data_IF_142719529802
#
_entry.id   IF_142719529802
#
_cell.length_a   1.000
_cell.length_b   1.000
_cell.length_c   1.000
_cell.angle_alpha   90.00
_cell.angle_beta   90.00
_cell.angle_gamma   90.00
#
_symmetry.space_group_name_H-M   'P 1'
#
loop_
_entity.id
_entity.type
_entity.pdbx_description
1 polymer ?
#
# COMPACT_ATOMS: atom_id res chain seq x y z
N UNK A 1 -20.03 -38.21 -49.85
CA UNK A 1 -18.48 -39.58 -49.83
C UNK A 1 -17.42 -37.92 -50.57
N UNK A 2 -16.78 -38.25 -50.22
CA UNK A 2 -15.12 -36.99 -50.37
C UNK A 2 -15.19 -35.77 -49.93
N UNK A 3 -14.68 -35.29 -48.88
CA UNK A 3 -13.27 -35.50 -48.32
C UNK A 3 -12.15 -35.28 -49.08
N UNK A 4 -12.13 -33.72 -48.52
CA UNK A 4 -10.30 -33.10 -48.88
C UNK A 4 -9.64 -33.11 -47.57
N UNK A 5 -9.07 -33.60 -46.79
CA UNK A 5 -8.62 -33.34 -45.71
C UNK A 5 -6.53 -32.55 -46.31
N UNK A 6 -6.34 -31.41 -46.16
CA UNK A 6 -5.37 -30.81 -46.26
C UNK A 6 -4.00 -30.77 -45.18
N UNK A 7 -3.33 -31.94 -45.39
CA UNK A 7 -2.35 -31.97 -43.75
C UNK A 7 -1.25 -30.96 -44.23
N UNK A 8 -0.81 -29.94 -43.56
CA UNK A 8 0.35 -29.20 -43.85
C UNK A 8 1.69 -29.65 -42.59
N UNK A 9 2.26 -30.85 -43.14
CA UNK A 9 3.63 -31.30 -42.41
C UNK A 9 4.79 -30.40 -42.58
N UNK A 10 5.14 -29.74 -41.45
CA UNK A 10 6.06 -28.51 -41.78
C UNK A 10 7.32 -29.79 -40.38
N UNK A 11 8.19 -30.53 -41.61
CA UNK A 11 9.12 -31.03 -40.82
C UNK A 11 10.50 -29.95 -41.45
N UNK A 12 11.19 -30.25 -40.89
CA UNK A 12 12.90 -29.77 -41.00
C UNK A 12 13.37 -28.17 -41.12
N UNK A 13 13.87 -27.82 -39.92
CA UNK A 13 14.95 -26.41 -40.15
C UNK A 13 15.70 -27.43 -39.29
N UNK A 14 17.19 -27.20 -40.28
CA UNK A 14 18.07 -28.21 -40.08
C UNK A 14 19.14 -26.61 -39.26
N UNK A 15 19.82 -27.62 -37.59
CA UNK A 15 20.74 -26.74 -37.29
C UNK A 15 22.11 -27.27 -37.80
N UNK A 16 23.18 -26.77 -38.43
CA UNK A 16 24.16 -26.64 -38.98
C UNK A 16 25.10 -25.42 -38.72
N UNK A 17 26.01 -24.98 -37.73
CA UNK A 17 27.16 -24.43 -37.52
C UNK A 17 27.34 -23.58 -37.96
N UNK A 18 27.24 -22.06 -37.21
CA UNK A 18 29.06 -21.24 -37.10
C UNK A 18 29.50 -20.67 -35.86
N UNK A 19 30.97 -21.27 -36.05
CA UNK A 19 31.93 -21.21 -35.12
C UNK A 19 32.21 -19.82 -35.57
N UNK A 20 32.23 -18.74 -34.84
CA UNK A 20 33.66 -17.59 -35.01
C UNK A 20 33.53 -17.30 -33.74
N UNK A 21 34.92 -17.92 -33.46
CA UNK A 21 36.09 -17.42 -32.29
C UNK A 21 36.48 -16.47 -33.11
N UNK A 22 36.71 -15.16 -32.37
CA UNK A 22 37.64 -13.75 -32.89
C UNK A 22 37.64 -12.66 -31.98
N UNK A 23 38.54 -12.49 -30.84
CA UNK A 23 38.79 -11.68 -29.33
C UNK A 23 38.72 -10.16 -29.86
N UNK A 24 38.56 -9.65 -28.41
CA UNK A 24 38.68 -8.34 -28.03
C UNK A 24 37.77 -6.71 -28.51
N UNK A 25 37.41 -6.07 -27.78
CA UNK A 25 37.36 -5.35 -26.44
C UNK A 25 36.40 -4.95 -26.13
N UNK A 26 36.65 -4.94 -24.91
CA UNK A 26 35.95 -4.25 -23.65
C UNK A 26 34.50 -3.00 -24.37
N UNK A 27 33.46 -3.07 -24.05
CA UNK A 27 32.71 -2.01 -23.15
C UNK A 27 32.04 -2.70 -22.28
N UNK A 28 32.37 -2.17 -20.87
CA UNK A 28 31.61 -2.50 -19.37
C UNK A 28 30.35 -1.07 -19.75
N UNK A 29 29.45 -1.65 -20.39
CA UNK A 29 28.53 -0.81 -20.67
C UNK A 29 27.49 -1.57 -19.06
N UNK A 30 27.91 -0.88 -17.48
CA UNK A 30 26.66 -0.75 -17.12
C UNK A 30 25.05 -0.39 -17.20
N UNK A 31 24.63 -1.72 -18.17
CA UNK A 31 23.54 -1.89 -17.82
C UNK A 31 23.26 -2.46 -16.69
N UNK A 32 23.18 -1.22 -15.33
CA UNK A 32 22.24 -1.53 -14.44
C UNK A 32 21.15 -2.05 -14.98
N UNK A 33 20.38 -3.33 -15.05
CA UNK A 33 19.92 -4.40 -15.06
C UNK A 33 18.90 -3.30 -13.98
N UNK A 34 18.39 -2.42 -13.79
CA UNK A 34 17.09 -2.21 -13.19
C UNK A 34 15.79 -3.94 -13.12
N UNK A 35 16.38 -4.65 -12.57
CA UNK A 35 15.36 -5.21 -12.21
C UNK A 35 13.86 -4.62 -11.63
N UNK A 36 13.65 -4.00 -12.53
CA UNK A 36 11.92 -3.52 -12.26
C UNK A 36 11.79 -4.91 -11.63
N UNK A 37 11.38 -5.31 -10.50
CA UNK A 37 10.51 -6.35 -9.88
C UNK A 37 9.12 -6.27 -11.07
N UNK A 38 9.19 -6.72 -11.67
CA UNK A 38 8.02 -7.16 -12.16
C UNK A 38 7.57 -7.74 -10.75
N UNK A 39 6.95 -7.71 -9.92
CA UNK A 39 5.85 -7.99 -8.82
C UNK A 39 4.74 -8.41 -9.85
N UNK A 40 4.80 -9.59 -8.82
CA UNK A 40 3.77 -10.33 -9.35
C UNK A 40 2.46 -9.54 -8.72
N UNK A 41 1.22 -8.87 -10.55
CA UNK A 41 0.40 -7.99 -9.31
C UNK A 41 -0.37 -8.65 -8.96
N UNK A 42 -0.95 -8.38 -7.39
CA UNK A 42 -2.40 -8.86 -6.58
C UNK A 42 -2.92 -9.58 -7.57
N UNK A 43 -3.62 -10.16 -7.19
CA UNK A 43 -4.96 -11.22 -7.50
C UNK A 43 -6.58 -11.05 -6.88
N UNK A 44 -5.98 -9.77 -6.15
CA UNK A 44 -6.99 -9.46 -5.25
C UNK A 44 -8.12 -8.46 -5.64
N UNK A 45 -8.94 -8.10 -5.58
CA UNK A 45 -9.88 -7.37 -5.99
C UNK A 45 -10.06 -6.21 -4.74
N UNK A 46 -9.63 -5.24 -5.12
CA UNK A 46 -9.20 -3.81 -4.09
C UNK A 46 -10.11 -2.75 -4.55
N UNK A 47 -10.79 -2.08 -3.82
CA UNK A 47 -11.46 -1.10 -4.57
C UNK A 47 -10.05 0.47 -4.61
N UNK A 48 -10.27 1.26 -5.78
CA UNK A 48 -10.03 2.44 -5.69
C UNK A 48 -10.66 3.74 -4.76
N UNK A 49 -9.55 4.22 -4.16
CA UNK A 49 -9.60 5.30 -2.92
C UNK A 49 -10.07 6.26 -3.64
N UNK A 50 -10.29 6.54 -4.69
CA UNK A 50 -10.48 7.86 -5.60
C UNK A 50 -12.38 7.48 -6.08
N UNK A 51 -12.92 6.75 -6.29
CA UNK A 51 -13.85 6.79 -6.84
C UNK A 51 -14.73 5.22 -6.25
N UNK A 52 -13.91 4.20 -6.00
CA UNK A 52 -14.68 3.33 -5.06
C UNK A 52 -14.78 1.71 -6.35
N UNK A 53 -14.47 2.32 -7.45
CA UNK A 53 -14.51 1.14 -8.57
C UNK A 53 -13.43 0.18 -8.11
N UNK A 54 -13.56 -1.50 -8.94
CA UNK A 54 -12.89 -2.52 -8.57
C UNK A 54 -11.67 -1.89 -9.28
N UNK A 55 -10.88 -2.46 -9.10
CA UNK A 55 -9.02 -2.54 -9.32
C UNK A 55 -9.26 -3.56 -10.26
N UNK A 56 -10.03 -4.78 -10.53
CA UNK A 56 -9.78 -5.90 -11.31
C UNK A 56 -10.76 -5.91 -12.32
N UNK A 57 -12.34 -5.42 -11.96
CA UNK A 57 -13.60 -5.28 -13.21
C UNK A 57 -12.86 -4.39 -13.96
N UNK A 58 -13.46 -4.94 -15.37
CA UNK A 58 -13.74 -3.85 -16.49
C UNK A 58 -11.82 -4.12 -17.30
N UNK A 59 -11.29 -5.32 -16.68
CA UNK A 59 -9.87 -5.81 -17.08
C UNK A 59 -8.96 -4.59 -17.22
N UNK A 60 -9.13 -4.38 -15.88
CA UNK A 60 -7.95 -3.17 -15.03
C UNK A 60 -7.01 -3.95 -14.56
N UNK A 61 -6.88 -5.26 -13.93
CA UNK A 61 -5.93 -6.38 -13.33
C UNK A 61 -4.84 -6.22 -12.28
N UNK A 62 -4.88 -5.04 -12.05
CA UNK A 62 -4.30 -4.26 -11.48
C UNK A 62 -2.77 -3.72 -11.51
N UNK A 63 -3.39 -3.35 -13.06
CA UNK A 63 -2.27 -2.73 -13.57
C UNK A 63 -2.32 -1.18 -13.74
N UNK A 64 -2.76 -0.71 -12.23
CA UNK A 64 -3.28 0.67 -12.58
C UNK A 64 -2.72 1.06 -10.58
N UNK A 65 -2.00 1.69 -10.23
CA UNK A 65 -1.46 1.56 -8.83
C UNK A 65 -0.69 2.41 -8.40
N UNK A 66 -0.14 3.39 -7.23
CA UNK A 66 0.98 3.87 -6.80
C UNK A 66 1.81 3.00 -6.13
N UNK A 67 3.59 2.67 -6.17
CA UNK A 67 4.25 2.60 -5.31
C UNK A 67 4.68 3.43 -4.28
N UNK A 68 4.54 3.22 -2.97
CA UNK A 68 5.24 4.04 -2.02
C UNK A 68 7.47 3.16 -1.86
N UNK A 69 7.78 4.36 -1.11
CA UNK A 69 8.91 4.18 -0.91
C UNK A 69 9.15 2.57 -0.26
N UNK A 70 10.17 1.97 -0.47
CA UNK A 70 10.07 0.25 0.06
C UNK A 70 9.04 -0.86 -0.68
N UNK A 71 8.44 -0.14 -1.45
CA UNK A 71 7.70 -1.40 -2.59
C UNK A 71 6.23 -1.37 -2.00
N UNK A 72 5.58 -0.87 -0.89
CA UNK A 72 4.07 -0.91 -0.88
C UNK A 72 2.95 -0.48 -2.36
N UNK A 73 1.89 -0.89 -2.26
CA UNK A 73 1.19 -0.54 -3.49
C UNK A 73 -0.11 -0.26 -3.20
N UNK A 74 -0.72 0.53 -3.66
CA UNK A 74 -1.92 0.90 -3.41
C UNK A 74 -2.77 1.03 -5.08
N UNK A 75 -3.66 0.43 -5.24
CA UNK A 75 -4.30 -0.28 -6.46
C UNK A 75 -5.73 0.81 -6.44
N UNK A 76 -5.46 1.35 -8.14
CA UNK A 76 -6.56 2.07 -8.25
C UNK A 76 -7.20 1.09 -9.93
N UNK A 77 -8.66 1.67 -10.10
CA UNK A 77 -9.05 1.70 -11.47
C UNK A 77 -8.69 1.91 -12.68
N UNK A 78 -8.35 1.91 -13.21
CA UNK A 78 -8.21 1.84 -14.90
C UNK A 78 -8.78 3.48 -15.84
N UNK A 79 -9.56 3.86 -14.87
CA UNK A 79 -10.81 4.87 -15.66
C UNK A 79 -9.76 5.92 -16.75
N UNK A 80 -9.72 6.42 -17.95
CA UNK A 80 -9.73 6.82 -18.41
C UNK A 80 -9.27 8.41 -17.53
N UNK A 81 -8.45 9.37 -17.98
CA UNK A 81 -7.94 10.91 -17.72
C UNK A 81 -9.40 11.77 -17.67
N UNK A 82 -9.54 12.46 -16.05
CA UNK A 82 -10.85 13.00 -16.47
C UNK A 82 -10.93 14.82 -15.36
N UNK A 83 -11.55 15.44 -15.78
CA UNK A 83 -11.28 16.83 -14.95
C UNK A 83 -11.68 16.37 -13.50
N UNK A 84 -10.36 17.21 -12.49
CA UNK A 84 -10.63 17.47 -11.21
C UNK A 84 -10.69 18.86 -10.74
N UNK A 85 -11.47 19.26 -9.81
CA UNK A 85 -12.08 20.89 -9.73
C UNK A 85 -10.92 21.45 -9.08
N UNK A 86 -9.81 20.69 -8.50
CA UNK A 86 -8.55 21.93 -8.46
C UNK A 86 -7.50 22.02 -9.43
N UNK A 87 -7.37 21.42 -10.59
CA UNK A 87 -6.97 21.54 -11.84
C UNK A 87 -7.79 21.67 -12.95
N UNK A 88 -6.83 22.38 -13.66
CA UNK A 88 -7.21 22.73 -15.21
C UNK A 88 -6.46 21.80 -16.48
N UNK A 89 -6.29 20.54 -16.05
CA UNK A 89 -5.96 19.61 -16.93
C UNK A 89 -6.62 18.16 -16.64
N UNK A 90 -6.51 17.36 -17.24
CA UNK A 90 -7.28 15.98 -17.38
C UNK A 90 -6.10 14.77 -17.00
N UNK A 91 -6.63 14.09 -15.86
CA UNK A 91 -5.69 12.76 -15.31
C UNK A 91 -6.31 11.88 -15.11
N UNK A 92 -5.77 10.87 -14.70
CA UNK A 92 -6.31 9.30 -14.34
C UNK A 92 -6.18 9.72 -12.78
N UNK A 93 -6.77 8.30 -12.15
CA UNK A 93 -7.01 8.62 -10.97
C UNK A 93 -6.32 8.15 -9.99
N UNK A 94 -4.90 7.62 -10.95
CA UNK A 94 -3.91 7.26 -10.29
C UNK A 94 -3.10 7.98 -9.87
N UNK A 95 -2.87 9.22 -11.20
CA UNK A 95 -1.99 10.20 -11.02
C UNK A 95 -2.69 11.43 -9.90
N UNK A 96 -4.01 11.42 -9.94
CA UNK A 96 -4.72 11.93 -8.97
C UNK A 96 -4.47 11.71 -7.20
N UNK A 97 -4.49 10.52 -7.42
CA UNK A 97 -4.41 9.56 -5.70
C UNK A 97 -3.12 9.80 -5.55
N UNK A 98 -1.68 9.38 -6.76
CA UNK A 98 -0.32 9.59 -6.26
C UNK A 98 0.29 11.07 -5.88
N UNK A 99 -0.85 12.47 -6.18
CA UNK A 99 -0.29 13.78 -5.58
C UNK A 99 -1.30 14.32 -4.30
N UNK A 100 -2.17 13.19 -4.54
CA UNK A 100 -3.40 14.19 -3.10
C UNK A 100 -3.41 12.73 -2.09
N UNK A 101 -2.91 11.60 -1.95
CA UNK A 101 -2.83 10.58 -0.82
C UNK A 101 -3.96 10.85 0.30
N UNK A 102 -3.44 12.22 1.13
CA UNK A 102 -3.90 12.82 2.38
C UNK A 102 -5.53 12.99 2.03
N UNK A 103 -6.05 13.39 0.79
CA UNK A 103 -7.10 13.24 0.46
C UNK A 103 -8.27 11.74 1.18
N UNK A 104 -7.28 10.97 0.64
CA UNK A 104 -7.84 9.82 0.93
C UNK A 104 -7.83 9.38 2.02
N UNK A 105 -7.14 9.40 2.99
CA UNK A 105 -6.70 9.20 4.14
C UNK A 105 -7.91 9.22 5.31
N UNK A 106 -8.59 7.91 6.07
CA UNK A 106 -9.62 7.82 6.70
C UNK A 106 -9.09 8.13 8.08
N UNK A 107 -9.23 8.85 8.73
CA UNK A 107 -9.22 8.95 10.25
C UNK A 107 -10.04 8.14 11.52
N UNK A 108 -9.57 7.72 12.20
CA UNK A 108 -9.87 6.61 13.12
C UNK A 108 -11.23 7.48 13.81
N UNK A 109 -11.34 8.58 13.34
CA UNK A 109 -12.08 9.05 14.83
C UNK A 109 -13.85 8.85 13.42
N UNK A 110 -13.69 8.94 12.19
CA UNK A 110 -14.09 8.43 11.40
C UNK A 110 -14.57 6.95 11.55
N UNK A 111 -15.94 6.09 12.75
CA UNK A 111 -15.68 5.01 13.11
C UNK A 111 -16.61 4.48 11.78
N UNK A 112 -16.82 4.62 10.81
CA UNK A 112 -17.79 3.83 9.72
C UNK A 112 -16.44 3.65 8.64
N UNK A 113 -16.11 4.96 8.10
CA UNK A 113 -15.29 4.63 6.81
C UNK A 113 -13.51 3.81 7.21
N UNK A 114 -13.43 3.93 8.91
CA UNK A 114 -12.75 3.41 9.32
C UNK A 114 -12.89 1.61 9.53
N UNK A 115 -13.80 1.46 9.52
CA UNK A 115 -14.21 0.23 9.92
C UNK A 115 -14.15 -0.61 8.48
N UNK A 116 -14.25 -0.06 6.93
CA UNK A 116 -13.45 -0.83 5.80
C UNK A 116 -12.27 -0.91 5.73
N UNK A 117 -11.41 -0.71 6.47
CA UNK A 117 -10.10 -1.17 6.99
C UNK A 117 -9.94 -2.25 8.12
N UNK A 118 -10.02 -3.60 7.92
CA UNK A 118 -10.00 -4.30 9.13
C UNK A 118 -8.26 -4.53 9.86
N UNK A 119 -8.75 -4.49 11.13
CA UNK A 119 -7.18 -4.32 12.11
C UNK A 119 -6.45 -5.63 12.20
N UNK A 120 -6.00 -5.89 10.49
CA UNK A 120 -5.56 -7.22 10.40
C UNK A 120 -4.36 -6.54 8.87
N UNK A 121 -3.03 -7.68 8.83
CA UNK A 121 -2.07 -7.34 8.22
C UNK A 121 -1.98 -8.71 7.12
N UNK A 122 -2.96 -8.95 6.25
CA UNK A 122 -2.63 -10.43 5.53
C UNK A 122 -1.30 -10.22 4.70
N UNK A 123 -1.25 -8.87 3.95
CA UNK A 123 -0.02 -8.68 3.24
C UNK A 123 1.50 -9.07 3.92
N UNK A 124 1.19 -8.48 5.25
CA UNK A 124 2.39 -8.98 5.83
C UNK A 124 3.20 -10.06 5.27
N UNK A 125 2.42 -11.10 5.15
CA UNK A 125 3.02 -12.44 4.55
C UNK A 125 4.04 -12.21 3.34
N UNK A 126 3.90 -11.17 2.69
CA UNK A 126 4.22 -10.46 1.19
C UNK A 126 5.28 -10.18 1.52
N UNK A 127 5.58 -9.55 2.84
CA UNK A 127 7.30 -9.38 3.08
C UNK A 127 7.54 -7.70 2.66
N UNK A 128 6.17 -7.01 3.27
CA UNK A 128 6.10 -5.09 3.15
C UNK A 128 6.60 -4.57 3.74
N UNK A 129 7.00 -3.32 3.74
CA UNK A 129 8.28 -2.81 3.97
C UNK A 129 7.53 -1.28 4.53
N UNK A 130 8.30 -0.71 5.69
CA UNK A 130 7.72 0.68 6.09
C UNK A 130 8.36 1.53 5.09
N UNK A 131 6.99 2.54 4.81
CA UNK A 131 7.41 3.25 3.34
C UNK A 131 8.38 4.61 3.79
N UNK A 132 8.95 4.82 5.56
CA UNK A 132 9.34 5.80 6.43
C UNK A 132 10.66 5.28 6.22
N UNK A 133 10.82 4.00 7.25
CA UNK A 133 11.83 3.23 7.61
C UNK A 133 12.76 2.26 6.56
N UNK A 134 12.11 1.79 5.85
CA UNK A 134 12.75 0.87 5.06
C UNK A 134 12.84 -1.00 6.23
N UNK A 135 11.96 -0.27 7.39
CA UNK A 135 11.50 -1.70 7.91
C UNK A 135 10.88 -2.79 7.58
N UNK A 136 10.69 -4.11 8.54
CA UNK A 136 9.73 -4.86 7.94
C UNK A 136 8.38 -4.62 8.60
N UNK A 137 7.19 -4.62 8.09
CA UNK A 137 6.01 -4.66 8.57
C UNK A 137 5.78 -6.45 8.83
N UNK A 138 5.23 -6.76 10.52
CA UNK A 138 5.21 -8.04 10.04
C UNK A 138 3.50 -7.84 11.26
N UNK A 139 2.60 -9.29 11.06
CA UNK A 139 1.41 -9.27 12.25
C UNK A 139 1.32 -8.95 13.64
N UNK A 140 2.90 -8.45 13.64
CA UNK A 140 3.17 -8.22 15.31
C UNK A 140 3.55 -7.23 15.68
N UNK A 141 4.36 -6.17 14.75
CA UNK A 141 3.78 -4.71 15.13
C UNK A 141 3.26 -4.28 13.82
N UNK A 142 2.67 -4.09 12.79
CA UNK A 142 2.40 -3.42 12.04
C UNK A 142 1.04 -2.19 12.66
N UNK A 143 1.48 -1.18 12.27
CA UNK A 143 0.33 -0.23 12.21
C UNK A 143 0.17 0.18 10.76
N UNK A 144 -1.29 0.65 10.50
CA UNK A 144 -1.30 1.31 9.59
C UNK A 144 -2.51 2.65 9.27
N UNK A 145 -2.54 2.98 7.98
CA UNK A 145 -3.23 4.33 7.28
C UNK A 145 -4.41 3.46 6.85
N UNK A 146 -5.47 3.88 7.05
CA UNK A 146 -6.72 3.12 6.31
C UNK A 146 -7.05 4.81 5.44
N UNK A 147 -6.92 3.99 3.95
CA UNK A 147 -7.32 4.80 2.55
C UNK A 147 -8.85 4.40 2.59
N UNK A 148 -9.61 5.36 1.92
CA UNK A 148 -11.10 5.51 1.09
C UNK A 148 -11.32 4.26 0.76
N UNK A 149 -12.21 3.01 0.68
CA UNK A 149 -12.97 2.04 0.35
C UNK A 149 -11.33 0.88 0.68
N UNK A 150 -10.92 1.04 2.27
CA UNK A 150 -10.75 -0.27 2.84
C UNK A 150 -8.86 -0.40 2.66
N UNK A 151 -8.51 -0.13 1.81
CA UNK A 151 -7.07 -0.14 1.27
C UNK A 151 -6.03 0.24 2.58
N UNK A 152 -4.90 0.01 2.34
CA UNK A 152 -3.97 0.36 3.78
C UNK A 152 -2.98 0.59 3.07
N UNK A 153 -2.02 1.30 3.52
CA UNK A 153 -0.49 1.71 3.90
C UNK A 153 0.01 1.67 5.55
N UNK A 154 0.90 0.31 5.53
CA UNK A 154 1.60 -0.38 6.55
C UNK A 154 2.73 0.32 6.96
N UNK A 155 3.00 0.42 8.61
CA UNK A 155 4.45 0.83 8.97
C UNK A 155 4.53 0.09 10.41
N UNK A 156 5.90 -0.14 10.64
CA UNK A 156 6.62 -1.17 11.45
C UNK A 156 6.19 -0.33 12.68
N UNK A 157 5.66 0.95 12.92
CA UNK A 157 5.99 1.58 14.07
C UNK A 157 4.67 2.54 13.87
N UNK A 158 4.30 3.45 15.02
CA UNK A 158 3.29 4.50 15.49
C UNK A 158 4.42 5.53 15.44
N UNK A 159 5.60 5.54 15.57
CA UNK A 159 6.73 6.85 15.44
C UNK A 159 6.24 7.13 13.50
N UNK A 160 6.47 6.20 13.01
CA UNK A 160 6.92 6.01 11.09
C UNK A 160 5.68 6.01 10.92
N UNK A 161 4.16 5.87 11.16
CA UNK A 161 2.83 6.34 10.80
C UNK A 161 2.63 7.66 11.17
N UNK A 162 3.40 8.34 12.22
CA UNK A 162 3.15 9.58 12.76
C UNK A 162 3.63 10.52 11.84
N UNK A 163 5.53 10.19 11.33
CA UNK A 163 6.03 11.24 10.39
C UNK A 163 5.31 10.92 9.06
N UNK A 164 4.69 10.13 8.97
CA UNK A 164 3.95 9.84 7.57
C UNK A 164 2.51 10.64 7.55
N UNK A 165 1.57 10.40 8.88
CA UNK A 165 0.82 11.29 8.68
C UNK A 165 1.03 12.92 9.00
N UNK A 166 1.84 13.58 9.62
CA UNK A 166 2.21 14.44 9.50
C UNK A 166 3.19 15.51 8.59
N UNK A 167 3.12 14.46 7.47
CA UNK A 167 4.17 15.31 6.06
C UNK A 167 3.04 14.77 4.28
N UNK A 168 2.17 13.71 4.81
CA UNK A 168 1.53 13.72 3.50
C UNK A 168 0.73 15.13 2.60
N UNK A 169 0.65 15.92 3.53
CA UNK A 169 -0.39 16.96 3.35
C UNK A 169 0.43 18.52 3.07
N UNK A 170 2.30 18.14 2.73
CA UNK A 170 2.60 19.26 3.12
C UNK A 170 3.41 19.29 1.17
N UNK A 171 3.41 17.78 0.89
CA UNK A 171 3.62 18.25 -1.21
C UNK A 171 3.27 17.15 -1.65
N UNK A 172 3.00 17.17 -2.51
CA UNK A 172 2.30 16.10 -3.83
C UNK A 172 3.41 14.94 -3.76
N UNK A 173 3.11 13.64 -3.48
CA UNK A 173 3.69 12.83 -4.02
C UNK A 173 4.41 12.44 -2.33
N UNK A 174 4.14 12.36 -1.50
CA UNK A 174 4.91 12.29 -0.10
C UNK A 174 5.43 11.11 -0.23
N UNK A 175 6.84 10.75 -0.26
CA UNK A 175 6.79 9.58 -0.61
C UNK A 175 5.90 8.16 -1.44
N UNK A 176 5.64 8.56 -2.20
CA UNK A 176 5.16 7.54 -3.83
C UNK A 176 6.72 7.84 -4.33
N UNK A 177 7.04 6.60 -4.61
CA UNK A 177 8.05 6.09 -5.58
C UNK A 177 7.50 5.78 -7.31
N UNK A 178 6.81 5.44 -7.32
CA UNK A 178 6.18 4.92 -8.56
C UNK A 178 4.62 4.88 -8.46
N UNK A 179 4.09 5.61 -10.08
CA UNK A 179 2.72 6.05 -10.63
C UNK A 179 2.06 5.50 -11.89
N UNK A 180 1.74 4.44 -11.75
CA UNK A 180 1.93 3.23 -12.84
C UNK A 180 0.26 3.36 -13.50
N UNK A 181 0.10 3.20 -14.95
CA UNK A 181 -1.12 2.98 -15.56
C UNK A 181 -1.18 2.48 -16.80
N UNK A 182 -1.36 0.54 -16.99
CA UNK A 182 -1.76 0.08 -17.58
C UNK A 182 -0.27 -0.79 -18.00
N UNK A 183 0.72 -0.70 -16.68
CA UNK A 183 1.86 -1.43 -16.53
C UNK A 183 3.11 -0.22 -16.63
N UNK A 184 2.73 0.93 -17.50
CA UNK A 184 3.50 1.57 -17.43
C UNK A 184 3.79 3.52 -16.52
N UNK A 185 4.66 4.10 -16.82
CA UNK A 185 4.63 5.41 -15.90
C UNK A 185 3.13 6.30 -16.39
N UNK A 186 2.44 6.56 -15.74
CA UNK A 186 0.68 7.18 -15.76
C UNK A 186 1.79 8.74 -16.44
N UNK A 187 0.87 9.35 -17.75
CA UNK A 187 1.43 10.30 -18.49
C UNK A 187 0.98 11.62 -17.53
N UNK A 188 1.43 12.57 -17.27
CA UNK A 188 1.21 13.77 -16.93
C UNK A 188 0.92 13.63 -15.44
N UNK A 189 1.80 12.90 -14.74
CA UNK A 189 1.81 12.41 -13.28
C UNK A 189 2.44 13.15 -12.55
N UNK A 190 3.44 13.85 -12.75
CA UNK A 190 4.14 15.18 -12.34
C UNK A 190 3.68 16.05 -12.55
N UNK A 191 2.37 16.35 -13.65
CA UNK A 191 1.79 17.88 -13.85
C UNK A 191 0.88 18.35 -12.47
N UNK A 192 0.75 17.67 -11.36
CA UNK A 192 0.40 18.31 -10.20
C UNK A 192 1.42 18.53 -9.35
N UNK A 193 1.92 19.95 -9.10
CA UNK A 193 2.64 20.99 -8.24
C UNK A 193 2.06 21.04 -7.54
N UNK A 194 0.99 21.13 -7.15
CA UNK A 194 0.35 21.92 -5.52
C UNK A 194 -0.62 20.94 -5.26
N UNK A 195 -0.65 20.24 -4.15
CA UNK A 195 -2.07 19.28 -3.46
C UNK A 195 -3.42 20.07 -3.62
N UNK A 196 -4.47 18.87 -4.20
CA UNK A 196 -5.98 19.49 -3.92
C UNK A 196 -6.35 20.65 -3.04
N UNK A 197 -7.52 21.17 -2.91
CA UNK A 197 -7.49 22.17 -1.69
C UNK A 197 -7.97 20.90 -0.35
N UNK A 198 -8.86 19.95 -0.50
CA UNK A 198 -8.96 18.55 0.42
C UNK A 198 -7.48 17.81 0.96
N UNK A 199 -6.70 17.53 0.29
CA UNK A 199 -5.70 17.03 0.85
C UNK A 199 -4.76 18.13 1.35
N UNK A 200 -4.81 19.47 1.19
CA UNK A 200 -4.16 20.47 2.00
C UNK A 200 -4.53 20.51 3.29
N UNK A 201 -6.53 20.24 3.10
CA UNK A 201 -7.00 20.82 4.53
C UNK A 201 -7.05 19.50 5.43
N UNK A 202 -6.11 18.23 5.24
CA UNK A 202 -6.23 17.18 5.84
C UNK A 202 -5.31 17.40 7.12
N UNK A 203 -6.33 17.28 8.38
CA UNK A 203 -5.56 17.28 9.60
C UNK A 203 -5.89 15.77 10.35
N UNK A 204 -4.46 15.32 10.15
CA UNK A 204 -4.44 13.55 10.75
C UNK A 204 -4.56 13.41 11.90
N UNK A 205 -5.16 12.68 12.26
CA UNK A 205 -5.37 12.01 13.70
C UNK A 205 -4.10 10.87 14.21
N UNK A 206 -3.14 11.74 15.54
CA UNK A 206 -1.93 10.93 15.94
C UNK A 206 -2.53 10.32 16.87
N UNK A 207 -3.42 9.93 17.43
CA UNK A 207 -3.94 8.67 18.65
C UNK A 207 -3.26 7.51 17.93
N UNK A 208 -3.21 7.27 19.21
CA UNK A 208 -1.93 5.65 19.27
C UNK A 208 -3.90 4.75 18.80
N UNK A 209 -4.12 4.57 17.91
CA UNK A 209 -4.46 3.19 17.41
C UNK A 209 -4.48 1.90 17.74
N UNK A 210 -4.23 1.30 19.06
CA UNK A 210 -3.72 0.25 19.19
C UNK A 210 -4.12 -0.98 18.68
N UNK A 211 -3.44 -1.44 17.18
CA UNK A 211 -3.59 -2.94 17.15
C UNK A 211 -3.23 -3.64 17.68
N UNK A 212 -4.39 -4.59 18.35
CA UNK A 212 -4.43 -5.47 19.23
C UNK A 212 -4.07 -6.45 18.83
N UNK A 213 -2.45 -6.93 18.04
CA UNK A 213 -1.87 -8.11 18.11
C UNK A 213 -2.01 -9.23 19.07
N UNK A 214 -3.11 -9.76 19.16
CA UNK A 214 -3.58 -10.68 20.20
C UNK A 214 -2.37 -11.74 20.45
N UNK A 215 -1.20 -11.39 20.93
CA UNK A 215 -0.45 -12.88 20.91
C UNK A 215 -1.27 -14.22 22.29
N UNK A 216 -1.66 -14.80 21.39
CA UNK A 216 -2.36 -15.93 21.97
C UNK A 216 -0.84 -17.13 22.34
N UNK A 217 -0.12 -16.72 22.68
CA UNK A 217 0.75 -17.80 23.74
C UNK A 217 -0.09 -18.93 24.28
N UNK A 218 -0.87 -19.94 23.40
CA UNK A 218 -1.30 -21.00 24.01
C UNK A 218 0.06 -22.16 23.87
N UNK A 219 0.04 -23.02 24.71
CA UNK A 219 0.59 -24.53 24.35
C UNK A 219 1.93 -24.73 25.77
N UNK A 220 0.78 -25.34 26.74
CA UNK A 220 1.02 -25.74 28.24
C UNK A 220 2.52 -26.99 28.22
N UNK A 221 3.12 -27.28 28.81
CA UNK A 221 3.40 -27.20 30.62
C UNK A 221 4.18 -28.16 30.48
N UNK A 222 4.61 -28.89 32.49
CA UNK A 222 5.03 -27.96 33.27
C UNK A 222 6.19 -28.00 34.45
N UNK A 223 5.88 -27.60 35.21
CA UNK A 223 6.88 -27.90 36.90
C UNK A 223 8.13 -27.43 37.19
N UNK A 224 8.37 -26.48 37.92
CA UNK A 224 8.73 -26.67 39.70
C UNK A 224 8.39 -25.55 40.49
N UNK A 225 8.09 -26.07 41.38
CA UNK A 225 7.96 -25.38 42.82
C UNK A 225 9.00 -24.36 43.42
N UNK A 226 8.71 -23.01 43.83
CA UNK A 226 8.45 -23.22 45.41
C UNK A 226 8.13 -21.36 46.13
N UNK A 227 7.08 -21.79 47.21
CA UNK A 227 6.80 -20.86 48.44
C UNK A 227 6.46 -19.55 48.35
N UNK A 228 5.55 -18.74 48.60
CA UNK A 228 5.00 -17.69 48.78
C UNK A 228 5.91 -16.99 50.11
N UNK A 229 5.44 -15.72 50.70
CA UNK A 229 4.18 -14.52 50.70
C UNK A 229 4.58 -12.98 50.88
N UNK A 230 3.89 -12.23 50.35
CA UNK A 230 3.84 -11.07 50.97
C UNK A 230 2.54 -9.91 49.74
N UNK A 231 1.71 -9.84 50.11
CA UNK A 231 0.78 -8.53 50.16
C UNK A 231 1.35 -7.17 49.64
N UNK A 232 0.72 -6.36 48.31
CA UNK A 232 0.36 -5.39 48.64
C UNK A 232 -1.46 -4.92 47.31
N UNK A 233 -1.73 -4.99 48.48
CA UNK A 233 -3.22 -3.85 47.60
C UNK A 233 -3.04 -2.64 47.14
N UNK A 234 -3.23 -2.21 46.48
CA UNK A 234 -3.35 -0.22 45.89
C UNK A 234 -4.81 -0.60 45.39
N UNK A 235 -5.42 -0.25 46.22
CA UNK A 235 -6.69 0.58 46.00
C UNK A 235 -6.86 2.05 45.16
N UNK A 236 -6.87 1.85 44.32
CA UNK A 236 -7.49 3.53 43.59
C UNK A 236 -8.78 3.98 43.82
N UNK A 237 -9.02 5.15 44.56
CA UNK A 237 -10.55 5.28 45.04
C UNK A 237 -10.51 7.20 44.17
N UNK A 238 -11.78 7.42 43.73
CA UNK A 238 -12.52 8.86 43.93
C UNK A 238 -11.38 9.90 42.67
N UNK A 239 -12.05 10.56 42.31
CA UNK A 239 -13.43 11.42 42.77
C UNK A 239 -14.14 11.95 41.42
N UNK A 240 -15.45 11.38 41.30
CA UNK A 240 -16.52 12.22 40.06
C UNK A 240 -16.77 13.44 41.47
N UNK A 241 -16.63 15.49 40.79
CA UNK A 241 -17.75 16.34 41.14
C UNK A 241 -18.00 16.89 40.37
N UNK A 242 -19.01 16.64 40.72
CA UNK A 242 -20.66 17.38 39.82
C UNK A 242 -20.64 19.07 40.77
N UNK A 243 -20.71 19.95 39.59
CA UNK A 243 -21.37 21.18 40.22
C UNK A 243 -22.83 21.66 39.59
N UNK A 244 -23.49 21.78 40.73
CA UNK A 244 -24.75 22.28 40.42
C UNK A 244 -24.85 23.73 41.09
N UNK A 245 -25.21 24.85 40.36
CA UNK A 245 -25.68 25.42 41.67
C UNK A 245 -26.50 26.85 40.17
N UNK A 246 -27.42 27.33 40.57
CA UNK A 246 -28.35 28.06 40.10
C UNK A 246 -27.82 29.89 39.86
N UNK A 247 -28.00 30.63 39.06
CA UNK A 247 -28.62 32.12 39.07
C UNK A 247 -29.60 31.88 37.79
#
# INVERSE_FOLDING_TARGET
MRGLQMDMDMSGMDMSGMDMSGSTMDMATSSTSSTSAAGSVSTEDFKCPVCGMSTMDMGYDNLNHIGFAHGQTVYTCGMAARSFDDYDFEMTDTAYLAANVAEFIVNSTDATAYAECSDSCDECADGIKDPVTGDDVTTSNFQYVCLNNGQKIYFASTASKNEYLSNVNSEPRYLVGSIICESETCSGAENITVLSAAAQAFVPDLSATSSSGSATASGSSPAASVNSPASLAIAVVSVLAAVVAMA
#
